data_IF_411125988275
#
_entry.id   IF_411125988275
#
_cell.length_a   1.000
_cell.length_b   1.000
_cell.length_c   1.000
_cell.angle_alpha   90.00
_cell.angle_beta   90.00
_cell.angle_gamma   90.00
#
_symmetry.space_group_name_H-M   'P 1'
#
loop_
_entity.id
_entity.type
_entity.pdbx_description
1 polymer ?
#
# COMPACT_ATOMS: atom_id res chain seq x y z
N UNK A 1 11.06 -2.90 -19.68
CA UNK A 1 10.45 -3.19 -18.12
C UNK A 1 9.67 -3.98 -18.36
N UNK A 2 10.06 -5.52 -17.91
CA UNK A 2 9.38 -6.56 -17.44
C UNK A 2 8.65 -6.49 -16.23
N UNK A 3 7.39 -5.72 -15.98
CA UNK A 3 6.30 -5.69 -14.58
C UNK A 3 5.30 -6.70 -14.30
N UNK A 4 6.09 -7.93 -13.44
CA UNK A 4 5.25 -8.92 -12.88
C UNK A 4 4.35 -8.23 -11.64
N UNK A 5 3.46 -7.38 -12.33
CA UNK A 5 2.11 -6.97 -10.94
C UNK A 5 1.15 -8.19 -10.56
N UNK A 6 2.16 -9.19 -10.77
CA UNK A 6 1.03 -10.59 -10.12
C UNK A 6 1.32 -10.88 -8.40
N UNK A 7 0.28 -11.38 -8.15
CA UNK A 7 0.13 -11.43 -6.24
C UNK A 7 1.17 -12.46 -6.17
N UNK A 8 1.54 -12.87 -6.97
CA UNK A 8 3.14 -13.80 -6.68
C UNK A 8 4.58 -12.93 -6.53
N UNK A 9 4.15 -11.28 -6.54
CA UNK A 9 5.46 -10.92 -7.12
C UNK A 9 6.17 -11.19 -5.78
N UNK A 10 5.27 -10.41 -4.40
CA UNK A 10 6.53 -10.24 -3.19
C UNK A 10 7.19 -12.00 -2.87
N UNK A 11 6.89 -13.00 -3.44
CA UNK A 11 7.48 -14.22 -3.20
C UNK A 11 8.36 -14.51 -4.55
N UNK A 12 8.32 -13.95 -5.93
CA UNK A 12 8.87 -14.43 -6.98
C UNK A 12 10.51 -13.00 -6.32
N UNK A 13 10.11 -12.10 -5.93
CA UNK A 13 11.23 -10.81 -6.13
C UNK A 13 12.18 -11.34 -4.72
N UNK A 14 11.95 -12.11 -3.82
CA UNK A 14 12.68 -12.82 -3.01
C UNK A 14 13.43 -13.93 -3.85
N UNK A 15 12.83 -15.07 -4.56
CA UNK A 15 13.53 -16.12 -5.27
C UNK A 15 14.59 -15.31 -6.43
N UNK A 16 13.90 -14.15 -6.80
CA UNK A 16 15.36 -13.58 -7.65
C UNK A 16 16.37 -13.06 -7.39
N UNK A 17 16.27 -12.28 -6.46
CA UNK A 17 17.20 -11.97 -5.43
C UNK A 17 18.02 -12.96 -5.10
N UNK A 18 17.26 -13.84 -4.51
CA UNK A 18 18.22 -15.16 -3.91
C UNK A 18 19.23 -15.76 -4.91
N UNK A 19 18.40 -16.24 -6.03
CA UNK A 19 18.94 -16.48 -7.09
C UNK A 19 19.81 -15.74 -7.66
N UNK A 20 20.23 -14.62 -7.66
CA UNK A 20 21.18 -13.92 -8.00
C UNK A 20 21.04 -12.97 -9.45
N UNK A 21 19.78 -13.37 -9.56
CA UNK A 21 18.50 -12.54 -11.18
C UNK A 21 17.74 -11.42 -10.73
N UNK A 22 17.92 -10.90 -10.03
CA UNK A 22 16.95 -9.76 -9.58
C UNK A 22 16.89 -8.83 -10.68
N UNK A 23 15.55 -8.11 -10.68
CA UNK A 23 15.92 -6.92 -11.97
C UNK A 23 16.24 -5.69 -11.42
N UNK A 24 16.74 -4.77 -12.24
CA UNK A 24 17.26 -3.47 -11.74
C UNK A 24 16.32 -2.70 -11.01
N UNK A 25 14.96 -2.61 -11.37
CA UNK A 25 14.03 -1.68 -10.19
C UNK A 25 13.16 -2.90 -10.14
N UNK A 26 12.55 -2.70 -8.47
CA UNK A 26 11.50 -3.12 -7.84
C UNK A 26 10.38 -2.42 -7.74
N UNK A 27 9.56 -2.73 -7.52
CA UNK A 27 8.26 -1.39 -7.04
C UNK A 27 7.36 -2.46 -6.42
N UNK A 28 7.55 -2.36 -5.07
CA UNK A 28 6.55 -2.89 -3.46
C UNK A 28 5.57 -2.00 -3.15
N UNK A 29 4.81 -2.17 -2.78
CA UNK A 29 4.07 -1.74 -1.67
C UNK A 29 4.17 -1.39 -0.37
N UNK A 30 5.37 -2.40 0.26
CA UNK A 30 5.31 -2.98 1.12
C UNK A 30 7.22 -2.15 1.36
N UNK A 31 7.07 -1.11 2.32
CA UNK A 31 8.43 -1.16 2.52
C UNK A 31 9.42 -2.13 3.58
N UNK A 32 8.98 -2.66 4.22
CA UNK A 32 9.78 -3.80 5.25
C UNK A 32 9.74 -4.91 3.90
N UNK A 33 9.60 -4.95 2.78
CA UNK A 33 10.34 -5.92 2.22
C UNK A 33 11.56 -5.96 1.54
N UNK A 34 11.84 -4.87 1.95
CA UNK A 34 13.36 -3.76 1.48
C UNK A 34 14.43 -4.30 2.47
N UNK A 35 13.79 -4.75 3.45
CA UNK A 35 14.69 -5.04 5.29
C UNK A 35 15.89 -6.04 4.99
N UNK A 36 15.32 -7.17 4.73
CA UNK A 36 15.95 -8.42 4.24
C UNK A 36 17.24 -8.21 3.63
N UNK A 37 16.86 -8.00 2.48
CA UNK A 37 17.52 -7.72 1.19
C UNK A 37 18.60 -6.60 1.62
N UNK A 38 18.09 -5.56 2.59
CA UNK A 38 19.21 -4.37 2.91
C UNK A 38 20.44 -5.49 3.49
N UNK A 39 19.99 -5.85 4.56
CA UNK A 39 20.92 -6.97 5.60
C UNK A 39 21.69 -7.94 5.13
N UNK A 40 21.28 -8.30 3.71
CA UNK A 40 22.42 -9.01 2.94
C UNK A 40 22.92 -8.36 1.90
N UNK A 41 23.26 -7.26 2.00
CA UNK A 41 23.61 -6.62 0.90
C UNK A 41 23.33 -7.03 -0.41
N UNK A 42 21.87 -6.87 -0.55
CA UNK A 42 21.73 -7.25 -1.98
C UNK A 42 20.76 -6.21 -2.69
N UNK A 43 21.11 -4.94 -1.89
CA UNK A 43 20.30 -3.69 -2.66
C UNK A 43 21.59 -3.31 -2.74
N UNK A 44 21.26 -2.03 -3.63
CA UNK A 44 22.28 -0.96 -4.27
C UNK A 44 21.70 0.57 -3.26
N UNK A 45 22.82 0.98 -2.66
CA UNK A 45 22.50 1.88 -1.73
C UNK A 45 22.59 3.19 -2.84
N UNK A 46 21.80 3.65 -2.94
CA UNK A 46 21.22 5.23 -3.55
C UNK A 46 21.60 6.22 -3.16
N UNK A 47 22.40 6.60 -1.64
CA UNK A 47 23.15 7.82 -1.18
C UNK A 47 22.65 8.61 -0.73
N UNK A 48 23.09 9.27 0.05
CA UNK A 48 22.72 10.23 0.56
C UNK A 48 22.12 11.68 0.37
N UNK A 49 22.58 11.63 -1.17
CA UNK A 49 22.13 12.97 -1.75
C UNK A 49 20.90 12.59 -2.29
N UNK A 50 20.57 11.40 -2.60
CA UNK A 50 19.37 11.37 -3.29
C UNK A 50 18.00 11.20 -2.10
N UNK A 51 18.98 10.67 -0.78
CA UNK A 51 17.73 11.20 0.02
C UNK A 51 17.53 12.67 0.85
N UNK A 52 18.78 13.22 0.20
CA UNK A 52 18.38 14.50 0.46
C UNK A 52 17.42 15.42 -0.04
N UNK A 53 17.59 14.79 -1.80
CA UNK A 53 16.98 15.38 -2.82
C UNK A 53 15.08 14.99 -2.67
N UNK A 54 15.11 13.66 -2.24
CA UNK A 54 13.85 12.99 -2.10
C UNK A 54 13.08 14.05 -0.97
N UNK A 55 13.89 14.08 0.45
CA UNK A 55 13.31 15.24 1.30
C UNK A 55 13.06 16.12 1.02
N UNK A 56 13.17 17.15 0.07
CA UNK A 56 13.70 18.50 0.03
C UNK A 56 12.62 18.64 -1.36
N UNK A 57 12.39 17.95 -2.05
CA UNK A 57 11.34 17.64 -3.34
C UNK A 57 9.86 16.86 -3.43
N UNK A 58 9.77 16.20 -2.66
CA UNK A 58 8.71 15.18 -2.03
C UNK A 58 7.50 16.35 -1.33
N UNK A 59 6.21 16.29 -1.69
CA UNK A 59 5.37 16.81 -0.75
C UNK A 59 5.19 16.46 0.61
N UNK A 60 5.26 15.10 1.21
CA UNK A 60 5.37 14.61 2.22
C UNK A 60 6.86 14.68 3.18
N UNK A 61 7.82 14.95 2.31
CA UNK A 61 8.84 14.96 3.04
C UNK A 61 9.63 14.34 3.78
N UNK A 62 10.32 14.43 4.75
CA UNK A 62 11.35 13.46 5.50
C UNK A 62 10.37 12.06 6.02
N UNK A 63 9.49 11.91 6.43
CA UNK A 63 8.23 10.28 6.62
C UNK A 63 8.57 9.42 5.42
N UNK A 64 8.54 10.44 3.56
CA UNK A 64 8.25 9.32 2.87
C UNK A 64 9.55 8.72 2.30
N UNK A 65 11.32 9.87 2.79
CA UNK A 65 12.41 9.18 2.78
C UNK A 65 12.90 8.43 3.88
N UNK A 66 12.25 8.64 4.77
CA UNK A 66 12.47 7.14 5.86
C UNK A 66 11.95 5.67 5.58
N UNK A 67 11.34 5.46 4.30
CA UNK A 67 10.79 4.44 4.44
C UNK A 67 11.04 3.52 3.47
N UNK A 68 12.91 4.65 2.74
CA UNK A 68 13.85 3.98 1.80
C UNK A 68 15.01 3.29 3.09
N UNK A 69 14.90 4.12 4.23
CA UNK A 69 16.41 3.84 5.18
C UNK A 69 15.87 2.70 6.00
N UNK A 70 16.72 2.01 6.15
CA UNK A 70 16.79 0.88 7.02
C UNK A 70 17.78 0.94 8.45
N UNK A 71 16.89 0.40 9.36
CA UNK A 71 17.33 0.81 10.69
C UNK A 71 18.36 0.24 11.02
N UNK A 72 19.66 0.89 11.58
CA UNK A 72 20.97 0.16 11.87
C UNK A 72 22.01 0.09 10.22
N UNK A 73 21.50 0.70 9.60
CA UNK A 73 22.67 1.36 7.80
C UNK A 73 22.17 2.24 7.75
N UNK A 74 23.80 2.67 7.59
CA UNK A 74 23.50 4.43 7.07
C UNK A 74 23.68 4.29 5.36
N UNK A 75 22.64 3.92 5.09
CA UNK A 75 22.25 3.58 3.33
C UNK A 75 20.86 3.80 3.03
N UNK A 76 20.59 4.07 1.81
CA UNK A 76 19.33 4.69 1.07
C UNK A 76 19.03 3.99 0.22
N UNK A 77 17.97 2.78 0.30
CA UNK A 77 17.48 1.68 -0.64
C UNK A 77 16.58 1.86 -1.00
N UNK A 78 15.51 2.68 -0.95
CA UNK A 78 14.53 3.51 -1.83
C UNK A 78 13.57 4.34 -1.96
N UNK A 79 13.01 4.98 -2.93
CA UNK A 79 12.29 6.19 -3.01
C UNK A 79 10.95 5.77 -2.91
N UNK A 80 10.08 6.45 -2.33
CA UNK A 80 8.94 6.51 -2.17
C UNK A 80 8.13 7.37 -3.46
N UNK A 81 7.35 6.51 -4.26
CA UNK A 81 6.32 7.78 -5.27
C UNK A 81 4.92 7.74 -5.20
N UNK A 82 4.30 6.70 -4.36
CA UNK A 82 2.60 6.50 -3.99
C UNK A 82 2.67 6.36 -2.84
N UNK A 83 1.38 6.85 -2.33
CA UNK A 83 0.46 6.32 -1.15
C UNK A 83 -0.90 5.84 -1.54
N UNK A 84 -1.35 4.63 -1.07
CA UNK A 84 -2.49 4.67 -0.87
C UNK A 84 -3.13 4.61 0.18
N UNK A 85 -4.42 5.16 0.33
CA UNK A 85 -5.19 4.81 1.47
C UNK A 85 -6.28 4.18 1.92
N UNK A 86 -6.17 3.31 3.47
CA UNK A 86 -6.97 2.40 3.58
C UNK A 86 -7.42 2.92 5.14
N UNK A 87 -8.44 2.35 5.38
CA UNK A 87 -9.76 2.25 5.04
C UNK A 87 -10.79 3.32 4.24
N UNK A 88 -10.91 3.63 3.54
CA UNK A 88 -11.93 4.16 2.71
C UNK A 88 -13.23 3.67 2.49
N UNK A 89 -14.36 4.58 2.53
CA UNK A 89 -15.75 4.29 2.30
C UNK A 89 -16.24 4.85 1.48
N UNK A 90 -16.67 4.16 0.82
CA UNK A 90 -16.96 4.75 -0.93
C UNK A 90 -18.69 4.39 -1.07
N UNK A 91 -19.71 5.79 -0.59
CA UNK A 91 -21.31 6.14 -0.58
C UNK A 91 -21.70 6.37 -2.68
N UNK A 92 -22.54 6.21 -2.62
CA UNK A 92 -23.56 6.95 -3.81
C UNK A 92 -24.30 7.53 -2.60
N UNK A 93 -24.47 8.68 -3.29
CA UNK A 93 -24.62 10.26 -2.59
C UNK A 93 -26.76 10.21 -2.99
N UNK A 94 -26.89 9.47 -4.27
CA UNK A 94 -28.39 9.39 -4.39
C UNK A 94 -28.97 8.57 -3.20
N UNK A 95 -28.32 7.43 -3.37
CA UNK A 95 -28.79 6.44 -2.47
C UNK A 95 -28.83 6.68 -0.63
N UNK A 96 -27.92 7.28 -0.57
CA UNK A 96 -27.76 7.81 1.05
C UNK A 96 -29.23 9.04 1.08
N UNK A 97 -29.40 9.77 0.07
CA UNK A 97 -30.63 10.46 0.10
C UNK A 97 -31.82 10.10 -0.05
N UNK A 98 -31.53 9.18 -1.22
CA UNK A 98 -32.89 8.64 -1.29
C UNK A 98 -33.63 7.39 -0.09
N UNK A 99 -32.87 7.16 0.82
CA UNK A 99 -33.29 6.15 1.58
C UNK A 99 -33.14 7.29 3.30
N UNK A 100 -32.58 8.39 3.41
CA UNK A 100 -32.37 8.80 4.17
C UNK A 100 -31.27 8.64 5.14
N UNK A 101 -30.10 7.91 4.47
CA UNK A 101 -28.95 7.75 5.73
C UNK A 101 -27.72 8.95 6.62
N UNK A 102 -27.93 10.04 5.90
CA UNK A 102 -27.41 10.91 6.74
C UNK A 102 -26.05 10.23 6.12
N UNK A 103 -24.83 11.24 6.83
CA UNK A 103 -23.58 11.46 6.90
C UNK A 103 -22.94 9.92 8.32
N UNK A 104 -22.89 9.08 8.06
CA UNK A 104 -21.84 7.82 9.30
C UNK A 104 -20.66 8.67 9.55
N UNK A 105 -20.61 8.13 10.93
CA UNK A 105 -19.29 8.77 11.26
C UNK A 105 -18.49 7.92 12.08
N UNK A 106 -19.47 7.13 12.61
CA UNK A 106 -18.67 5.41 13.52
C UNK A 106 -19.19 4.27 12.74
N UNK A 107 -17.85 3.30 13.40
CA UNK A 107 -18.43 1.69 13.38
C UNK A 107 -19.94 1.67 13.27
N UNK A 108 -20.83 1.83 14.94
CA UNK A 108 -21.84 1.50 15.15
C UNK A 108 -23.14 1.99 14.18
N UNK A 109 -23.25 3.56 13.36
CA UNK A 109 -24.06 3.91 12.47
C UNK A 109 -23.73 3.19 11.29
N UNK A 110 -22.61 2.66 10.80
CA UNK A 110 -22.16 1.66 9.28
C UNK A 110 -23.08 0.67 9.67
N UNK A 111 -23.22 -0.15 10.77
CA UNK A 111 -23.51 -1.43 11.23
C UNK A 111 -24.88 -1.36 11.02
N UNK A 112 -25.44 -0.37 11.85
CA UNK A 112 -27.41 0.02 11.92
C UNK A 112 -27.62 0.24 10.40
N UNK A 113 -27.01 0.94 9.55
CA UNK A 113 -27.46 1.57 8.33
C UNK A 113 -27.00 0.32 7.27
N UNK A 114 -26.34 -0.84 7.53
CA UNK A 114 -26.37 -2.22 6.89
C UNK A 114 -27.10 -3.01 7.66
N UNK A 115 -27.69 -3.11 8.64
CA UNK A 115 -29.02 -3.45 8.92
C UNK A 115 -30.81 -3.00 8.24
N UNK A 116 -30.73 -1.72 8.62
CA UNK A 116 -31.54 -0.88 8.05
C UNK A 116 -31.83 -1.03 6.06
N UNK A 117 -30.90 -1.22 5.82
CA UNK A 117 -30.49 -1.45 4.08
C UNK A 117 -31.24 -2.94 3.83
N UNK A 118 -30.47 -3.71 4.94
CA UNK A 118 -31.41 -5.57 4.36
C UNK A 118 -33.28 -5.26 5.13
N UNK A 119 -33.50 -4.76 5.53
CA UNK A 119 -34.42 -4.69 6.21
C UNK A 119 -35.57 -3.31 4.67
N UNK A 120 -34.95 -2.69 3.63
CA UNK A 120 -34.67 -2.15 2.69
C UNK A 120 -35.05 -2.76 1.70
N UNK A 121 -34.54 -3.93 1.28
CA UNK A 121 -34.21 -5.27 0.71
C UNK A 121 -33.62 -4.51 -0.63
N UNK A 122 -32.70 -3.76 0.09
CA UNK A 122 -31.58 -2.71 -0.85
C UNK A 122 -30.51 -3.24 -0.38
N UNK A 123 -29.19 -3.70 -1.96
CA UNK A 123 -28.41 -4.13 -1.41
C UNK A 123 -27.16 -3.15 -0.62
N UNK A 124 -26.67 -3.58 0.53
CA UNK A 124 -25.78 -2.76 1.76
C UNK A 124 -24.77 -2.28 1.34
N UNK A 125 -23.59 -3.37 0.83
CA UNK A 125 -22.52 -3.50 0.49
C UNK A 125 -21.99 -4.02 -0.95
N UNK A 126 -21.14 -3.68 -1.81
CA UNK A 126 -20.68 -4.41 -3.26
C UNK A 126 -18.90 -4.81 -2.45
N UNK A 127 -18.72 -5.95 -2.02
CA UNK A 127 -17.34 -6.33 -1.52
C UNK A 127 -17.01 -7.48 -2.64
N UNK A 128 -16.26 -7.32 -3.55
CA UNK A 128 -14.99 -7.99 -4.18
C UNK A 128 -14.01 -9.05 -3.00
N UNK A 129 -14.38 -10.02 -2.71
CA UNK A 129 -13.07 -10.67 -1.98
C UNK A 129 -12.59 -11.84 -3.21
N UNK A 130 -11.07 -11.14 -3.71
CA UNK A 130 -10.19 -12.09 -4.49
C UNK A 130 -9.30 -12.90 -3.21
N UNK A 131 -9.46 -14.29 -3.46
CA UNK A 131 -8.84 -15.42 -3.13
C UNK A 131 -6.71 -14.98 -3.40
N UNK A 132 -6.11 -14.12 -3.50
CA UNK A 132 -4.93 -13.98 -4.54
C UNK A 132 -3.76 -13.95 -3.34
N UNK A 133 -2.47 -14.52 -3.85
CA UNK A 133 -1.33 -14.24 -2.78
C UNK A 133 -1.34 -13.09 -2.02
N UNK A 134 -2.06 -12.51 -1.86
CA UNK A 134 -2.03 -10.87 -1.18
C UNK A 134 -1.60 -11.25 0.45
N UNK A 135 -0.57 -10.45 0.74
CA UNK A 135 -0.53 -10.24 2.56
C UNK A 135 -1.81 -9.46 2.55
N UNK A 136 -2.59 -9.57 3.58
CA UNK A 136 -3.51 -8.67 3.72
C UNK A 136 -3.85 -7.37 4.41
#
# INVERSE_FOLDING_TARGET
MRGNGSDAFERQIVIDVEAGSPPNIAVSPEPGLLCDPALRGRLADLGGGTASWMTETDAAGSPWTALGLHAGLEAFFGSSYNVNVRPLVWSRSETFDDLDYGLLRSMGERRASTERMVEDEAMPRCIGIGSGATSG
#
